data_IF_323329318231
#
_entry.id   IF_323329318231
#
_cell.length_a   1.000
_cell.length_b   1.000
_cell.length_c   1.000
_cell.angle_alpha   90.00
_cell.angle_beta   90.00
_cell.angle_gamma   90.00
#
_symmetry.space_group_name_H-M   'P 1'
#
loop_
_entity.id
_entity.type
_entity.pdbx_description
1 polymer ?
#
# COMPACT_ATOMS: atom_id res chain seq x y z
N UNK A 1 12.61 34.60 11.96
CA UNK A 1 12.11 33.40 12.28
C UNK A 1 12.73 32.09 11.62
N UNK A 2 13.49 31.24 11.58
CA UNK A 2 14.22 30.53 11.25
C UNK A 2 13.55 29.42 11.16
N UNK A 3 12.96 29.33 10.01
CA UNK A 3 12.50 27.86 9.54
C UNK A 3 13.33 26.54 9.88
N UNK A 4 13.74 25.97 11.09
CA UNK A 4 14.22 24.81 11.17
C UNK A 4 13.95 23.35 10.16
N UNK A 5 14.55 23.34 8.91
CA UNK A 5 15.03 22.77 7.99
C UNK A 5 14.50 20.86 9.20
N UNK A 6 13.31 20.73 9.28
CA UNK A 6 13.55 19.27 10.07
C UNK A 6 13.87 18.53 9.21
N UNK A 7 14.63 17.48 9.03
CA UNK A 7 15.41 16.59 7.80
C UNK A 7 14.48 15.11 8.45
N UNK A 8 13.77 14.93 7.47
CA UNK A 8 13.09 13.55 7.03
C UNK A 8 13.61 12.51 7.76
N UNK A 9 15.14 12.39 7.75
CA UNK A 9 15.79 11.57 8.36
C UNK A 9 15.82 11.17 9.87
N UNK A 10 15.28 12.54 10.14
CA UNK A 10 14.87 12.60 11.91
C UNK A 10 13.21 12.26 12.15
N UNK A 11 12.54 11.64 10.95
CA UNK A 11 11.34 12.05 11.41
C UNK A 11 11.07 10.39 12.33
N UNK A 12 10.41 10.14 13.15
CA UNK A 12 9.60 9.04 13.68
C UNK A 12 9.24 8.36 12.83
N UNK A 13 9.64 6.53 13.10
CA UNK A 13 8.72 5.70 11.69
C UNK A 13 7.57 6.11 11.70
N UNK A 14 6.85 6.11 13.17
CA UNK A 14 4.96 5.76 12.55
C UNK A 14 5.01 7.49 12.04
N UNK A 15 5.32 8.74 11.88
CA UNK A 15 5.21 9.52 11.22
C UNK A 15 5.40 9.33 9.70
N UNK A 16 6.14 8.23 9.71
CA UNK A 16 6.75 8.40 7.75
C UNK A 16 6.17 6.98 7.44
N UNK A 17 5.18 6.40 8.56
CA UNK A 17 4.25 5.07 8.00
C UNK A 17 2.89 6.00 7.56
N UNK A 18 2.40 7.00 8.09
CA UNK A 18 1.43 7.41 7.85
C UNK A 18 1.62 8.74 6.59
N UNK A 19 3.16 9.24 6.41
CA UNK A 19 3.39 9.80 5.12
C UNK A 19 3.35 8.50 4.09
N UNK A 20 3.61 7.48 4.07
CA UNK A 20 3.39 6.13 3.01
C UNK A 20 1.90 5.73 3.38
N UNK A 21 1.16 5.88 4.43
CA UNK A 21 -0.28 5.74 4.16
C UNK A 21 -1.52 6.72 3.26
N UNK A 22 -0.39 7.73 3.96
CA UNK A 22 -1.46 9.07 2.78
C UNK A 22 -0.94 9.13 1.29
N UNK A 23 0.34 8.96 0.83
CA UNK A 23 0.97 8.99 -0.49
C UNK A 23 0.18 8.10 -1.14
N UNK A 24 -0.41 6.09 -0.14
CA UNK A 24 -1.10 5.09 -0.99
C UNK A 24 -2.76 5.32 -1.27
N UNK A 25 -3.41 6.47 0.15
CA UNK A 25 -4.43 6.66 -0.03
C UNK A 25 -5.21 7.49 -1.06
N UNK A 26 -4.32 8.30 -1.28
CA UNK A 26 -4.43 9.21 -2.53
C UNK A 26 -4.02 9.13 -3.67
N UNK A 27 -2.49 8.42 -3.82
CA UNK A 27 -2.39 8.68 -5.25
C UNK A 27 -3.06 7.20 -6.21
N UNK A 28 -3.05 7.97 -7.71
CA UNK A 28 -3.60 6.90 -9.04
C UNK A 28 -2.99 6.04 -8.86
N UNK A 29 -1.68 6.11 -8.44
CA UNK A 29 -0.52 4.09 -8.81
C UNK A 29 -0.53 4.38 -7.41
N UNK A 30 -0.91 4.10 -6.83
CA UNK A 30 -0.48 3.10 -5.10
C UNK A 30 0.75 2.09 -5.20
N UNK A 31 0.09 1.19 -5.76
CA UNK A 31 1.19 0.24 -6.49
C UNK A 31 2.70 0.92 -6.55
N UNK A 32 2.61 1.19 -7.63
CA UNK A 32 4.05 1.92 -8.20
C UNK A 32 4.93 3.04 -6.68
N UNK A 33 3.89 3.60 -6.37
CA UNK A 33 4.14 4.42 -5.26
C UNK A 33 5.10 3.37 -4.20
N UNK A 34 3.83 2.86 -3.87
CA UNK A 34 4.91 1.62 -2.70
C UNK A 34 5.83 1.54 -3.05
N UNK A 35 5.84 0.68 -4.57
CA UNK A 35 7.25 -0.25 -4.93
C UNK A 35 8.40 1.50 -4.78
N UNK A 36 8.11 2.13 -5.44
CA UNK A 36 9.41 3.30 -4.58
C UNK A 36 9.38 3.81 -4.07
N UNK A 37 8.29 3.52 -3.00
CA UNK A 37 8.63 3.57 -1.32
C UNK A 37 9.58 2.96 -0.63
N UNK A 38 9.75 1.27 -1.22
CA UNK A 38 10.58 0.47 -0.89
C UNK A 38 11.97 0.24 -1.53
N UNK A 39 12.24 1.13 -2.03
CA UNK A 39 13.66 1.61 -2.85
C UNK A 39 14.18 2.75 -2.50
N UNK A 40 13.37 3.38 -1.50
CA UNK A 40 14.01 5.04 -0.85
C UNK A 40 13.98 4.47 0.23
N UNK A 41 14.80 5.85 1.16
CA UNK A 41 14.44 5.70 2.53
C UNK A 41 13.21 5.20 3.72
N UNK A 42 12.12 5.64 2.75
CA UNK A 42 10.78 4.90 3.16
C UNK A 42 10.53 3.19 3.65
N UNK A 43 11.85 2.53 3.13
CA UNK A 43 11.61 1.09 3.14
C UNK A 43 10.95 0.60 4.36
N UNK A 44 11.04 0.66 5.37
CA UNK A 44 10.75 0.13 6.64
C UNK A 44 9.43 0.23 7.17
N UNK A 45 8.99 2.08 6.83
CA UNK A 45 7.92 2.37 6.49
C UNK A 45 6.98 1.83 5.92
N UNK A 46 7.57 1.94 4.73
CA UNK A 46 6.30 1.18 3.70
C UNK A 46 5.84 -0.16 3.76
N UNK A 47 6.64 -1.01 4.60
CA UNK A 47 6.25 -2.64 5.14
C UNK A 47 5.44 -2.36 6.24
N UNK A 48 5.04 -1.54 6.83
CA UNK A 48 4.12 -1.64 7.95
C UNK A 48 2.65 -1.70 7.59
N UNK A 49 2.42 -2.31 8.80
CA UNK A 49 0.97 -3.32 8.54
C UNK A 49 -0.02 -2.43 7.65
N UNK A 50 -0.12 -0.93 8.46
CA UNK A 50 -1.22 0.04 8.24
C UNK A 50 -1.49 0.66 6.92
N UNK A 51 -0.03 0.54 6.30
CA UNK A 51 0.43 0.68 4.73
C UNK A 51 -0.48 -0.05 3.75
N UNK A 52 -0.42 -1.51 3.89
CA UNK A 52 -1.25 -2.52 3.43
C UNK A 52 -2.57 -2.96 3.92
N UNK A 53 -3.11 -2.13 5.21
CA UNK A 53 -4.22 -2.29 5.24
C UNK A 53 -5.18 -1.07 4.34
N UNK A 54 -4.39 0.32 4.62
CA UNK A 54 -4.71 1.19 3.54
C UNK A 54 -5.14 1.66 2.05
N UNK A 55 -4.01 0.13 1.51
CA UNK A 55 -3.93 0.18 0.28
C UNK A 55 -5.06 -0.19 -0.88
N UNK A 56 -5.68 0.90 -1.51
CA UNK A 56 -7.05 0.99 -2.19
C UNK A 56 -6.40 -0.01 -3.77
N UNK A 57 -6.56 -1.21 -3.46
CA UNK A 57 -6.84 -2.85 -3.98
C UNK A 57 -7.64 -2.35 -5.07
N UNK A 58 -9.21 -1.81 -4.79
CA UNK A 58 -10.11 -2.00 -6.12
C UNK A 58 -9.43 -1.18 -7.40
N UNK A 59 -9.09 0.52 -6.70
CA UNK A 59 -8.54 1.33 -7.94
C UNK A 59 -7.39 1.12 -8.47
N UNK A 60 -6.83 -0.11 -8.19
CA UNK A 60 -5.55 -0.69 -9.15
C UNK A 60 -6.63 -1.86 -9.69
N UNK A 61 -7.62 -2.38 -9.74
CA UNK A 61 -8.48 -2.86 -10.82
C UNK A 61 -8.10 -2.61 -12.21
N UNK A 62 -8.33 -0.73 -12.40
CA UNK A 62 -8.11 0.02 -13.58
C UNK A 62 -6.88 0.03 -14.49
N UNK A 63 -5.81 -0.70 -14.13
CA UNK A 63 -4.58 -1.07 -13.94
C UNK A 63 -4.51 -2.22 -14.49
N UNK A 64 -4.15 -2.47 -16.18
CA UNK A 64 -4.01 -3.76 -16.56
C UNK A 64 -3.45 -5.20 -16.19
N UNK A 65 -3.65 -5.35 -15.02
CA UNK A 65 -3.30 -6.37 -14.55
C UNK A 65 -2.84 -7.31 -15.78
N UNK A 66 -1.86 -7.86 -16.49
CA UNK A 66 -1.77 -8.81 -17.62
C UNK A 66 -1.57 -9.95 -16.39
N UNK A 67 -1.04 -10.55 -15.37
CA UNK A 67 -1.09 -11.39 -14.42
C UNK A 67 -1.96 -11.11 -13.18
N UNK A 68 -2.95 -11.91 -13.61
CA UNK A 68 -4.13 -12.12 -12.26
C UNK A 68 -3.26 -12.85 -11.21
N UNK A 69 -2.07 -14.09 -11.23
CA UNK A 69 -1.67 -14.46 -10.54
C UNK A 69 -0.87 -13.40 -9.22
N UNK A 70 -0.10 -12.37 -10.08
CA UNK A 70 0.66 -11.16 -9.32
C UNK A 70 -0.61 -10.18 -8.89
N UNK A 71 -1.37 -9.97 -9.41
CA UNK A 71 -2.76 -9.49 -8.92
C UNK A 71 -3.45 -10.67 -7.26
N UNK A 72 -3.59 -11.57 -7.32
CA UNK A 72 -3.89 -12.65 -6.60
C UNK A 72 -3.50 -12.02 -4.84
N UNK A 73 -1.57 -12.68 -5.61
CA UNK A 73 -0.40 -12.49 -4.49
C UNK A 73 -0.68 -10.81 -3.59
N UNK A 74 -0.55 -9.79 -4.70
CA UNK A 74 -1.00 -8.85 -3.90
C UNK A 74 -1.93 -8.47 -3.03
N UNK A 75 -3.12 -8.81 -3.42
CA UNK A 75 -4.35 -9.08 -2.74
C UNK A 75 -3.97 -9.65 -1.09
N UNK A 76 -3.62 -11.12 -1.27
CA UNK A 76 -3.24 -11.66 -0.19
C UNK A 76 -2.33 -11.05 0.76
N UNK A 77 -1.40 -10.25 0.68
CA UNK A 77 -0.51 -9.69 0.56
C UNK A 77 -1.25 -8.44 1.58
N UNK A 78 -2.10 -7.74 0.98
CA UNK A 78 -3.13 -6.55 1.84
C UNK A 78 -3.68 -7.14 2.72
N UNK A 79 -4.45 -8.45 2.00
CA UNK A 79 -5.46 -9.27 3.53
C UNK A 79 -4.87 -9.88 4.57
N UNK A 80 -3.69 -10.01 4.78
CA UNK A 80 -2.66 -10.05 5.73
C UNK A 80 -2.58 -9.42 6.50
N UNK A 81 -2.68 -8.39 5.97
CA UNK A 81 -2.17 -6.79 6.46
C UNK A 81 -3.65 -6.47 7.41
N UNK A 82 -4.95 -7.11 6.99
CA UNK A 82 -6.31 -6.66 7.48
C UNK A 82 -6.86 -5.53 6.71
N UNK A 83 -6.94 -5.90 5.21
CA UNK A 83 -7.16 -4.89 4.22
C UNK A 83 -8.46 -5.39 4.03
N UNK A 84 -9.64 -4.79 4.27
CA UNK A 84 -11.42 -5.05 4.20
C UNK A 84 -11.30 -5.17 2.68
N UNK A 85 -11.52 -4.38 1.96
CA UNK A 85 -11.27 -4.56 0.27
C UNK A 85 -10.60 -5.73 -0.23
N UNK A 86 -9.53 -6.02 -0.11
CA UNK A 86 -8.51 -7.14 -0.29
C UNK A 86 -9.31 -8.39 -0.14
N UNK A 87 -9.79 -8.64 1.59
CA UNK A 87 -10.40 -9.82 1.59
C UNK A 87 -12.15 -10.11 1.35
N UNK A 88 -12.54 -8.71 0.97
CA UNK A 88 -13.88 -9.01 0.26
C UNK A 88 -13.65 -9.29 -1.35
N UNK A 89 -12.41 -8.98 -2.02
CA UNK A 89 -12.49 -9.21 -3.48
C UNK A 89 -12.09 -11.05 -3.19
N UNK A 90 -11.11 -11.21 -2.54
CA UNK A 90 -10.78 -12.70 -2.42
C UNK A 90 -12.18 -13.87 -2.18
N UNK A 91 -12.78 -13.29 -0.88
CA UNK A 91 -13.97 -13.96 -0.51
C UNK A 91 -14.73 -14.48 -1.80
N UNK A 92 -15.51 -13.07 -2.46
CA UNK A 92 -16.04 -13.19 -4.08
C UNK A 92 -15.43 -14.17 -4.73
N UNK A 93 -14.20 -14.15 -5.16
CA UNK A 93 -13.67 -14.92 -5.86
C UNK A 93 -13.61 -16.30 -5.68
N UNK A 94 -13.67 -16.50 -4.08
CA UNK A 94 -13.89 -17.88 -3.96
C UNK A 94 -15.37 -18.14 -3.96
N UNK A 95 -15.97 -18.05 -3.88
CA UNK A 95 -16.96 -17.91 -3.60
C UNK A 95 -18.01 -18.25 -5.75
N UNK A 96 -17.06 -17.11 -5.98
CA UNK A 96 -17.55 -17.35 -7.65
C UNK A 96 -17.18 -18.04 -8.58
N UNK A 97 -15.75 -18.08 -8.86
CA UNK A 97 -14.63 -18.59 -9.41
C UNK A 97 -14.06 -19.58 -9.29
N UNK A 98 -14.47 -20.65 -8.12
CA UNK A 98 -13.55 -21.69 -7.34
C UNK A 98 -14.24 -22.78 -8.63
#
# INVERSE_FOLDING_TARGET
MTTMAMDIDSLPLDILVEICVSIVSSSPTPREDIMRLRASRFREASKARKVGQCMPVRRERAFRWLDAKGYFAFLRSCAECGNLEANLILGLDEVYNR
#
